data_IF_062131926812
#
_entry.id   IF_062131926812
#
_cell.length_a   1.000
_cell.length_b   1.000
_cell.length_c   1.000
_cell.angle_alpha   90.00
_cell.angle_beta   90.00
_cell.angle_gamma   90.00
#
_symmetry.space_group_name_H-M   'P 1'
#
loop_
_entity.id
_entity.type
_entity.pdbx_description
1 polymer ?
#
# COMPACT_ATOMS: atom_id res chain seq x y z
N UNK A 1 12.86 -31.51 -3.49
CA UNK A 1 12.04 -30.55 -3.39
C UNK A 1 12.03 -29.57 -3.80
N UNK A 2 12.17 -28.80 -4.98
CA UNK A 2 12.26 -27.54 -5.45
C UNK A 2 11.18 -26.63 -5.08
N UNK A 3 11.42 -25.98 -3.88
CA UNK A 3 10.04 -24.98 -3.94
C UNK A 3 10.15 -23.54 -5.15
N UNK A 4 9.40 -23.47 -5.73
CA UNK A 4 9.02 -22.90 -7.02
C UNK A 4 8.90 -21.39 -6.34
N UNK A 5 9.75 -20.59 -5.98
CA UNK A 5 9.35 -19.39 -5.70
C UNK A 5 8.95 -18.48 -6.47
N UNK A 6 7.64 -18.43 -6.76
CA UNK A 6 6.82 -17.54 -7.65
C UNK A 6 7.27 -16.46 -7.40
N UNK A 7 7.86 -15.72 -8.25
CA UNK A 7 8.10 -14.24 -8.32
C UNK A 7 6.28 -13.18 -8.30
N UNK A 8 5.91 -13.25 -7.32
CA UNK A 8 5.10 -12.26 -7.23
C UNK A 8 4.78 -10.81 -7.60
N UNK A 9 5.67 -10.28 -8.36
CA UNK A 9 6.13 -8.77 -8.30
C UNK A 9 5.36 -8.44 -10.09
N UNK A 10 4.91 -7.13 -10.07
CA UNK A 10 4.41 -6.48 -10.92
C UNK A 10 2.83 -6.41 -11.52
N UNK A 11 2.13 -6.82 -10.35
CA UNK A 11 0.48 -6.26 -10.66
C UNK A 11 0.82 -4.17 -10.82
N UNK A 12 0.53 -4.13 -11.25
CA UNK A 12 0.50 -2.61 -11.68
C UNK A 12 -0.67 -2.00 -10.52
N UNK A 13 -0.48 -1.20 -9.73
CA UNK A 13 -1.98 -0.97 -8.77
C UNK A 13 -2.19 0.21 -9.53
N UNK A 14 -2.71 0.21 -10.09
CA UNK A 14 -2.96 2.02 -10.39
C UNK A 14 -4.27 2.42 -9.14
N UNK A 15 -3.30 3.50 -8.21
CA UNK A 15 -3.96 4.25 -7.56
C UNK A 15 -4.93 4.99 -7.80
N UNK A 16 -6.53 4.65 -7.81
CA UNK A 16 -7.29 5.71 -8.09
C UNK A 16 -7.65 6.50 -7.34
N UNK A 17 -7.05 7.65 -6.71
CA UNK A 17 -7.45 8.71 -5.93
C UNK A 17 -8.58 9.38 -6.08
N UNK A 18 -9.70 9.12 -5.29
CA UNK A 18 -10.75 10.21 -5.38
C UNK A 18 -10.56 10.89 -4.44
N UNK A 19 -9.82 12.23 -4.78
CA UNK A 19 -9.86 13.15 -4.16
C UNK A 19 -10.83 13.84 -3.23
N UNK A 20 -10.54 13.58 -2.03
CA UNK A 20 -11.51 14.76 -1.03
C UNK A 20 -10.11 14.47 0.56
N UNK A 21 -8.92 14.76 0.10
CA UNK A 21 -8.01 15.07 1.27
C UNK A 21 -8.46 16.47 2.22
N UNK A 22 -9.57 16.41 2.60
CA UNK A 22 -9.41 17.60 3.72
C UNK A 22 -9.12 17.12 5.11
N UNK A 23 -8.31 17.64 5.41
CA UNK A 23 -7.28 16.98 6.72
C UNK A 23 -8.08 16.69 8.04
N UNK A 24 -8.67 15.41 8.23
CA UNK A 24 -10.01 15.23 9.22
C UNK A 24 -9.01 13.72 9.50
N UNK A 25 -8.49 13.38 11.21
CA UNK A 25 -8.42 11.55 10.99
C UNK A 25 -9.17 10.96 10.41
N UNK A 26 -10.32 10.88 10.50
CA UNK A 26 -11.80 10.59 9.44
C UNK A 26 -11.02 10.06 7.90
N UNK A 27 -10.62 11.07 7.78
CA UNK A 27 -9.74 10.66 5.74
C UNK A 27 -8.61 10.06 5.76
N UNK A 28 -7.81 10.26 7.26
CA UNK A 28 -6.81 8.81 7.30
C UNK A 28 -7.16 7.52 6.81
N UNK A 29 -8.03 7.57 8.35
CA UNK A 29 -8.70 6.02 8.52
C UNK A 29 -9.17 5.44 6.97
N UNK A 30 -9.71 6.73 5.97
CA UNK A 30 -10.46 6.08 4.99
C UNK A 30 -8.98 5.83 4.04
N UNK A 31 -8.31 6.41 3.91
CA UNK A 31 -7.33 6.97 2.88
C UNK A 31 -6.18 5.43 3.29
N UNK A 32 -6.38 4.83 4.43
CA UNK A 32 -5.78 3.58 5.19
C UNK A 32 -6.79 2.02 4.00
N UNK A 33 -8.24 2.08 4.07
CA UNK A 33 -8.73 1.22 4.17
C UNK A 33 -8.79 1.19 2.59
N UNK A 34 -9.02 2.36 1.93
CA UNK A 34 -9.27 2.12 0.47
C UNK A 34 -7.68 1.87 -0.15
N UNK A 35 -6.78 2.08 0.34
CA UNK A 35 -5.32 1.67 0.14
C UNK A 35 -5.01 0.13 0.33
N UNK A 36 -5.41 -0.57 1.38
CA UNK A 36 -5.84 -2.13 1.69
C UNK A 36 -6.55 -2.51 0.39
N UNK A 37 -8.14 -1.76 0.21
CA UNK A 37 -8.94 -2.30 -1.25
C UNK A 37 -7.93 -2.72 -2.14
N UNK A 38 -6.98 -1.70 -2.51
CA UNK A 38 -6.18 -1.45 -3.48
C UNK A 38 -5.38 -2.80 -3.82
N UNK A 39 -4.73 -3.09 -2.72
CA UNK A 39 -3.50 -4.01 -2.88
C UNK A 39 -4.32 -5.09 -3.13
N UNK A 40 -5.37 -5.27 -2.19
CA UNK A 40 -6.25 -6.59 -1.95
C UNK A 40 -7.21 -6.76 -3.95
N UNK A 41 -7.29 -5.84 -4.29
CA UNK A 41 -8.02 -6.09 -6.15
C UNK A 41 -6.73 -6.33 -6.65
N UNK A 42 -5.50 -5.98 -6.32
CA UNK A 42 -4.40 -6.19 -6.84
C UNK A 42 -4.02 -7.72 -6.71
N UNK A 43 -3.82 -8.04 -5.72
CA UNK A 43 -3.96 -9.58 -5.33
C UNK A 43 -3.23 -9.78 -4.52
N UNK A 44 -3.09 -9.05 -2.89
CA UNK A 44 -2.84 -9.04 -2.04
C UNK A 44 -3.66 -9.51 -1.06
N UNK A 45 -3.20 -10.82 -0.23
CA UNK A 45 -4.50 -11.52 0.95
C UNK A 45 -4.37 -9.71 2.10
N UNK A 46 -5.75 -9.89 2.16
CA UNK A 46 -6.04 -8.36 2.64
C UNK A 46 -5.35 -8.41 4.27
N UNK A 47 -4.96 -9.27 5.36
CA UNK A 47 -4.39 -9.42 6.37
C UNK A 47 -2.64 -8.90 6.21
N UNK A 48 -2.19 -9.71 4.94
CA UNK A 48 -0.70 -8.72 4.37
C UNK A 48 -0.89 -7.54 3.65
N UNK A 49 -2.17 -7.31 3.48
CA UNK A 49 -2.60 -5.79 2.48
C UNK A 49 -2.52 -4.84 4.09
N UNK A 50 -3.74 -5.05 4.67
CA UNK A 50 -3.51 -4.40 6.22
C UNK A 50 -2.07 -4.59 6.75
N UNK A 51 -1.55 -4.88 7.14
CA UNK A 51 -0.09 -5.13 7.60
C UNK A 51 0.95 -4.13 6.91
N UNK A 52 0.86 -4.44 5.79
CA UNK A 52 1.90 -3.53 4.53
C UNK A 52 1.77 -2.01 5.05
N UNK A 53 -0.32 -1.52 4.52
CA UNK A 53 -0.34 -0.25 4.62
C UNK A 53 -0.39 -0.07 6.01
N UNK A 54 0.09 -0.84 7.38
CA UNK A 54 0.09 -0.04 8.64
C UNK A 54 1.61 0.03 8.83
N UNK A 55 2.25 -0.36 8.11
CA UNK A 55 3.66 0.02 8.18
C UNK A 55 4.12 1.05 7.56
N UNK A 56 3.16 1.57 5.92
CA UNK A 56 3.26 2.84 5.71
C UNK A 56 2.92 4.00 6.31
N UNK A 57 1.68 3.80 7.24
CA UNK A 57 1.27 4.85 7.50
C UNK A 57 1.21 5.08 9.04
N UNK A 58 2.61 4.29 9.71
CA UNK A 58 3.08 4.27 10.90
C UNK A 58 4.34 5.47 10.52
N UNK A 59 5.07 5.64 9.74
CA UNK A 59 6.42 6.14 9.60
C UNK A 59 5.83 7.33 8.44
N UNK A 60 4.68 7.46 8.27
CA UNK A 60 4.00 8.61 7.25
C UNK A 60 3.39 9.53 8.12
N UNK A 61 3.56 10.95 7.65
CA UNK A 61 2.91 12.17 8.84
C UNK A 61 1.33 12.21 7.33
N UNK A 62 0.29 13.19 7.78
CA UNK A 62 -0.21 13.82 6.84
C UNK A 62 0.15 14.61 5.07
N UNK A 63 1.17 15.10 5.80
CA UNK A 63 1.45 16.10 4.36
C UNK A 63 1.87 15.30 3.67
N UNK A 64 3.40 13.86 3.90
CA UNK A 64 3.60 13.03 2.79
C UNK A 64 2.27 12.22 2.47
N UNK A 65 1.52 11.61 3.18
CA UNK A 65 0.47 10.64 2.69
C UNK A 65 -0.74 11.72 1.71
N UNK A 66 -0.77 13.27 2.01
CA UNK A 66 -0.95 13.56 0.82
C UNK A 66 -0.52 13.93 -0.36
N UNK A 67 0.85 14.05 -0.14
CA UNK A 67 1.65 13.61 -1.75
C UNK A 67 1.72 12.82 -2.46
N UNK A 68 1.62 11.52 -1.28
CA UNK A 68 1.89 10.02 -1.89
C UNK A 68 0.23 9.93 -2.55
N UNK A 69 -1.07 10.21 -1.76
CA UNK A 69 -2.26 10.41 -2.59
C UNK A 69 -2.74 11.14 -3.83
N UNK A 70 -1.60 12.11 -3.90
CA UNK A 70 -2.07 13.19 -5.00
C UNK A 70 -1.44 12.64 -6.02
N UNK A 71 -0.43 11.48 -6.49
CA UNK A 71 -0.15 10.84 -7.71
C UNK A 71 -1.00 9.54 -8.48
N UNK A 72 -1.20 9.27 -9.43
CA UNK A 72 -1.98 8.38 -9.59
C UNK A 72 -0.94 6.82 -9.85
N UNK A 73 -0.12 6.83 -9.82
CA UNK A 73 1.10 6.14 -9.82
C UNK A 73 2.31 6.00 -8.49
N UNK A 74 2.33 4.54 -8.63
CA UNK A 74 3.42 4.50 -7.58
C UNK A 74 4.86 4.99 -7.91
N UNK A 75 5.45 5.37 -7.34
CA UNK A 75 7.23 5.62 -7.43
C UNK A 75 7.95 4.29 -7.64
N UNK A 76 9.13 4.03 -8.43
CA UNK A 76 9.91 2.89 -8.12
C UNK A 76 10.40 2.45 -6.18
N UNK A 77 10.44 3.62 -5.71
CA UNK A 77 10.65 3.70 -4.60
C UNK A 77 9.82 2.94 -3.81
N UNK A 78 8.67 3.47 -3.87
CA UNK A 78 7.40 2.98 -3.19
C UNK A 78 7.13 1.48 -3.94
N UNK A 79 7.24 1.18 -4.57
CA UNK A 79 7.44 0.06 -5.33
C UNK A 79 8.27 -1.40 -4.55
N UNK A 80 9.17 -0.72 -4.35
CA UNK A 80 10.85 -1.34 -3.69
C UNK A 80 9.96 -1.05 -1.92
N UNK A 81 9.64 -0.44 -1.13
CA UNK A 81 8.82 -0.13 0.30
C UNK A 81 7.83 -1.04 0.41
N UNK A 82 6.97 -1.67 -0.37
CA UNK A 82 5.44 -2.05 -0.52
C UNK A 82 6.25 -3.50 -0.66
N UNK A 83 7.16 -3.66 -1.17
CA UNK A 83 7.62 -5.57 -1.51
C UNK A 83 8.14 -5.40 -0.25
N UNK A 84 9.61 -4.58 0.28
CA UNK A 84 9.90 -4.80 1.38
C UNK A 84 9.23 -5.04 2.74
N UNK A 85 8.08 -3.82 2.92
CA UNK A 85 6.61 -4.48 3.96
C UNK A 85 6.30 -5.44 3.57
N UNK A 86 5.74 -5.71 2.52
CA UNK A 86 5.07 -7.51 1.64
C UNK A 86 5.99 -8.22 2.53
N UNK A 87 7.38 -8.39 2.30
CA UNK A 87 7.96 -9.42 2.27
C UNK A 87 8.27 -9.50 4.37
N UNK A 88 8.15 -8.51 5.04
CA UNK A 88 8.15 -8.71 6.42
C UNK A 88 6.63 -9.32 7.00
N UNK A 89 5.70 -8.65 6.63
CA UNK A 89 4.36 -9.29 6.79
C UNK A 89 3.84 -10.69 6.34
N UNK A 90 4.75 -11.17 5.17
CA UNK A 90 4.47 -12.59 5.22
C UNK A 90 4.99 -13.28 6.11
N UNK A 91 6.60 -13.19 6.46
CA UNK A 91 7.10 -13.98 7.47
C UNK A 91 7.07 -13.67 9.14
N UNK A 92 5.82 -12.85 9.44
CA UNK A 92 5.29 -12.60 10.42
C UNK A 92 4.12 -13.58 11.17
#
# INVERSE_FOLDING_TARGET
>A
MSRRVTPIVASVVAIAVLGTACGDSRSRQRARTELVDQLVAGGLERPVADCVVEGFFVVRNDAELRDFFARDELTEAERAEFAELGEDCLDG
#
